data_IF_751951789844
#
_entry.id   IF_751951789844
#
_cell.length_a   1.000
_cell.length_b   1.000
_cell.length_c   1.000
_cell.angle_alpha   90.00
_cell.angle_beta   90.00
_cell.angle_gamma   90.00
#
_symmetry.space_group_name_H-M   'P 1'
#
loop_
_entity.id
_entity.type
_entity.pdbx_description
1 polymer ?
#
# COMPACT_ATOMS: atom_id res chain seq x y z
N UNK A 1 -21.60 -10.68 10.88
CA UNK A 1 -21.20 -10.37 8.89
C UNK A 1 -20.15 -9.43 8.84
N UNK A 2 -19.56 -10.55 8.37
CA UNK A 2 -18.20 -10.01 7.52
C UNK A 2 -18.47 -8.88 7.13
N UNK A 3 -17.99 -7.87 7.15
CA UNK A 3 -18.30 -6.51 6.04
C UNK A 3 -17.89 -7.06 4.13
N UNK A 4 -18.92 -6.81 3.57
CA UNK A 4 -18.76 -7.21 2.68
C UNK A 4 -18.17 -6.10 1.60
N UNK A 5 -17.53 -4.83 1.79
CA UNK A 5 -16.47 -3.86 1.43
C UNK A 5 -15.48 -3.60 1.87
N UNK A 6 -14.68 -3.40 1.30
CA UNK A 6 -13.62 -2.84 1.92
C UNK A 6 -13.16 -1.34 2.04
N UNK A 7 -13.76 -0.44 1.60
CA UNK A 7 -14.41 1.10 1.17
C UNK A 7 -15.26 1.20 0.93
N UNK A 8 -16.45 2.06 1.56
CA UNK A 8 -17.72 2.59 1.42
C UNK A 8 -17.49 4.71 1.31
N UNK A 9 -18.28 4.90 0.29
CA UNK A 9 -18.37 6.43 0.37
C UNK A 9 -19.88 5.94 -0.04
N UNK A 10 -20.81 7.59 0.54
CA UNK A 10 -22.14 7.32 0.36
C UNK A 10 -22.02 9.76 0.43
N UNK A 11 -22.66 9.84 -0.56
CA UNK A 11 -22.77 11.27 -0.90
C UNK A 11 -21.47 12.16 -0.79
N UNK A 12 -20.36 11.54 -1.42
CA UNK A 12 -19.13 12.24 -0.94
C UNK A 12 -19.04 12.81 -1.77
N UNK A 13 -18.93 14.67 -1.04
CA UNK A 13 -18.62 15.62 -1.65
C UNK A 13 -17.30 16.00 -1.39
N UNK A 14 -17.00 17.07 -2.25
CA UNK A 14 -15.90 17.60 -2.16
C UNK A 14 -16.03 19.30 -2.47
N UNK A 15 -15.66 20.10 -1.77
CA UNK A 15 -15.54 21.72 -2.41
C UNK A 15 -14.51 22.18 -1.73
N UNK A 16 -13.39 22.66 -2.72
CA UNK A 16 -12.49 23.82 -2.19
C UNK A 16 -12.93 25.33 -1.80
N UNK A 17 -12.13 26.14 -1.78
CA UNK A 17 -12.41 27.55 -1.34
C UNK A 17 -12.25 28.24 -2.72
N UNK A 18 -13.08 29.13 -3.40
CA UNK A 18 -13.66 29.80 -2.88
C UNK A 18 -14.96 28.90 -3.40
N UNK A 19 -15.52 28.32 -4.25
CA UNK A 19 -16.48 27.32 -3.92
C UNK A 19 -16.69 26.31 -5.30
N UNK A 20 -15.10 25.63 -5.51
CA UNK A 20 -15.07 24.55 -6.66
C UNK A 20 -15.17 23.23 -5.98
N UNK A 21 -16.34 23.14 -6.49
CA UNK A 21 -16.80 21.33 -6.14
C UNK A 21 -16.47 20.20 -7.12
N UNK A 22 -15.32 19.84 -6.16
CA UNK A 22 -14.54 18.60 -6.63
C UNK A 22 -15.60 17.13 -7.16
N UNK A 23 -15.57 16.95 -6.01
CA UNK A 23 -16.48 15.73 -5.94
C UNK A 23 -18.26 16.33 -5.83
N UNK A 24 -18.79 15.34 -6.10
CA UNK A 24 -21.05 15.96 -6.59
C UNK A 24 -21.46 14.62 -6.41
N UNK A 25 -21.49 14.30 -4.72
CA UNK A 25 -22.18 13.07 -4.04
C UNK A 25 -21.81 11.72 -5.00
N UNK A 26 -20.64 11.61 -4.69
CA UNK A 26 -20.21 9.84 -4.94
C UNK A 26 -20.92 8.85 -4.12
N UNK A 27 -21.25 7.97 -4.72
CA UNK A 27 -21.52 6.31 -3.85
C UNK A 27 -21.29 5.89 -4.56
N UNK A 28 -20.34 4.88 -3.79
CA UNK A 28 -19.54 3.69 -4.35
C UNK A 28 -18.86 2.89 -3.07
N UNK A 29 -18.73 1.42 -3.76
CA UNK A 29 -18.47 0.86 -2.36
C UNK A 29 -17.53 -0.28 -3.01
N UNK A 30 -16.43 -0.90 -2.67
CA UNK A 30 -15.40 -1.48 -3.05
C UNK A 30 -15.22 -2.86 -2.45
N UNK A 31 -15.31 -4.14 -3.48
CA UNK A 31 -15.09 -5.39 -2.91
C UNK A 31 -13.68 -5.38 -2.39
N UNK A 32 -13.42 -6.29 -1.41
CA UNK A 32 -11.89 -7.06 -1.04
C UNK A 32 -11.73 -7.54 -2.47
N UNK A 33 -10.32 -7.07 -2.65
CA UNK A 33 -9.26 -7.58 -3.42
C UNK A 33 -9.69 -6.60 -5.08
N UNK A 34 -9.99 -6.18 -5.25
CA UNK A 34 -10.54 -5.26 -6.48
C UNK A 34 -9.52 -4.85 -7.32
N UNK A 35 -9.38 -4.62 -8.45
CA UNK A 35 -8.06 -3.83 -9.36
C UNK A 35 -9.16 -3.21 -10.02
N UNK A 36 -9.22 -1.41 -9.66
CA UNK A 36 -9.99 -0.72 -9.95
C UNK A 36 -8.60 0.38 -10.45
N UNK A 37 -9.22 0.62 -11.62
CA UNK A 37 -8.26 1.64 -12.06
C UNK A 37 -9.15 3.00 -12.30
N UNK A 38 -8.83 4.03 -12.39
CA UNK A 38 -9.18 5.50 -11.84
C UNK A 38 -9.14 6.77 -13.48
N UNK A 39 -9.99 6.81 -14.07
CA UNK A 39 -9.65 7.96 -15.09
C UNK A 39 -10.41 8.95 -15.30
N UNK A 40 -10.28 9.58 -15.60
CA UNK A 40 -10.45 11.45 -15.90
C UNK A 40 -9.96 12.17 -16.22
N UNK A 41 -10.78 13.41 -17.14
CA UNK A 41 -9.59 14.29 -17.23
C UNK A 41 -9.45 15.48 -16.09
N UNK A 42 -8.01 15.77 -15.77
CA UNK A 42 -7.17 16.75 -15.07
C UNK A 42 -8.49 17.35 -14.46
N UNK A 43 -7.99 17.87 -13.03
CA UNK A 43 -8.50 17.89 -12.07
C UNK A 43 -10.24 17.63 -12.09
N UNK A 44 -10.49 16.82 -12.76
CA UNK A 44 -12.00 15.73 -12.29
C UNK A 44 -11.97 15.44 -10.85
N UNK A 45 -10.94 15.35 -10.03
CA UNK A 45 -10.98 15.09 -8.82
C UNK A 45 -10.31 13.53 -8.21
N UNK A 46 -9.64 13.24 -9.39
CA UNK A 46 -9.04 11.69 -9.23
C UNK A 46 -8.21 11.47 -7.74
N UNK A 47 -7.16 12.24 -7.46
CA UNK A 47 -6.14 12.68 -6.61
C UNK A 47 -7.02 12.91 -5.07
N UNK A 48 -8.08 13.76 -5.24
CA UNK A 48 -8.90 14.07 -4.60
C UNK A 48 -9.18 13.04 -3.50
N UNK A 49 -10.01 12.00 -4.37
CA UNK A 49 -10.82 10.96 -4.06
C UNK A 49 -9.41 10.33 -3.29
N UNK A 50 -8.58 9.67 -3.68
CA UNK A 50 -7.49 8.87 -3.26
C UNK A 50 -7.32 9.59 -2.49
N UNK A 51 -6.80 10.83 -1.91
CA UNK A 51 -6.10 11.66 -0.72
C UNK A 51 -7.57 11.54 0.51
N UNK A 52 -9.06 11.43 0.08
CA UNK A 52 -9.72 11.13 1.40
C UNK A 52 -10.09 9.51 1.68
N UNK A 53 -9.66 9.01 0.64
CA UNK A 53 -9.60 7.11 1.01
C UNK A 53 -8.42 7.20 1.84
N UNK A 54 -7.34 7.60 1.68
CA UNK A 54 -6.10 7.58 2.16
C UNK A 54 -6.70 8.07 3.97
N UNK A 55 -7.09 9.09 4.10
CA UNK A 55 -7.48 10.32 5.59
C UNK A 55 -6.32 11.32 5.27
N UNK A 56 -5.85 11.71 4.40
CA UNK A 56 -4.92 12.47 4.77
C UNK A 56 -6.00 14.46 4.20
N UNK A 57 -7.38 14.02 3.56
CA UNK A 57 -8.26 15.08 3.22
C UNK A 57 -9.74 14.52 4.24
N UNK A 58 -10.00 15.47 5.19
CA UNK A 58 -10.57 14.89 6.12
C UNK A 58 -11.75 15.46 5.95
N UNK A 59 -12.22 16.81 6.09
CA UNK A 59 -12.95 17.43 5.56
C UNK A 59 -13.57 17.49 4.18
N UNK A 60 -14.61 16.93 4.34
CA UNK A 60 -15.48 16.44 3.47
C UNK A 60 -17.40 16.48 3.42
N UNK A 61 -18.17 16.50 2.56
CA UNK A 61 -19.33 15.82 3.31
C UNK A 61 -19.76 14.55 2.63
N UNK A 62 -21.05 14.11 2.87
CA UNK A 62 -21.09 12.74 3.59
C UNK A 62 -20.43 12.04 4.05
N UNK A 63 -20.45 10.40 4.05
CA UNK A 63 -19.57 9.40 4.54
C UNK A 63 -18.56 8.63 3.75
N UNK A 64 -17.28 8.39 4.03
CA UNK A 64 -16.29 7.58 3.22
C UNK A 64 -15.82 6.89 4.94
N UNK A 65 -15.53 5.62 4.64
CA UNK A 65 -14.66 4.81 5.57
C UNK A 65 -13.75 3.86 4.45
N UNK A 66 -12.88 3.03 5.45
CA UNK A 66 -12.45 1.65 5.43
C UNK A 66 -13.30 0.78 6.09
N UNK A 67 -12.83 -0.55 6.16
CA UNK A 67 -13.39 -1.59 6.86
C UNK A 67 -12.77 -1.57 8.33
N UNK A 68 -13.48 -2.00 8.85
CA UNK A 68 -13.06 -1.57 10.13
C UNK A 68 -11.65 -2.75 10.49
N UNK A 69 -10.33 -1.77 10.84
CA UNK A 69 -9.31 -2.58 11.12
C UNK A 69 -8.59 -2.58 9.74
N UNK A 70 -9.05 -2.36 8.24
CA UNK A 70 -8.30 -2.76 7.37
C UNK A 70 -7.57 -1.55 7.08
N UNK A 71 -5.99 -2.18 6.62
CA UNK A 71 -4.87 -1.32 6.40
C UNK A 71 -4.65 -0.36 5.21
N UNK A 72 -5.07 0.97 5.71
CA UNK A 72 -4.52 1.40 4.08
C UNK A 72 -3.57 2.16 3.18
N UNK A 73 -3.01 1.79 2.25
CA UNK A 73 -1.42 2.54 2.14
C UNK A 73 -1.65 3.25 1.08
N UNK A 74 -0.74 4.46 0.73
CA UNK A 74 -1.18 5.66 0.14
C UNK A 74 0.20 5.97 -0.48
N UNK A 75 0.56 5.53 -2.13
CA UNK A 75 1.54 6.66 -2.95
C UNK A 75 0.87 7.82 -3.54
N UNK A 76 1.23 9.04 -2.19
CA UNK A 76 1.40 10.08 -3.16
C UNK A 76 2.05 10.82 -4.33
N UNK A 77 1.71 11.73 -4.95
CA UNK A 77 2.28 12.49 -6.13
C UNK A 77 3.97 13.22 -5.72
N UNK A 78 3.95 13.10 -4.14
CA UNK A 78 5.04 13.42 -3.76
C UNK A 78 5.50 12.79 -2.47
N UNK A 79 5.75 11.34 -2.56
CA UNK A 79 5.97 10.72 -0.67
C UNK A 79 7.02 11.30 -0.24
N UNK A 80 7.08 11.41 1.02
CA UNK A 80 7.72 11.52 2.09
C UNK A 80 8.46 10.38 2.79
N UNK A 81 9.76 10.38 2.89
CA UNK A 81 10.46 9.36 3.10
C UNK A 81 11.35 10.11 4.54
N UNK A 82 11.60 9.29 5.43
CA UNK A 82 12.54 9.72 6.77
C UNK A 82 13.84 10.43 6.49
N UNK A 83 14.50 11.23 6.36
CA UNK A 83 15.66 11.96 6.06
C UNK A 83 16.26 11.28 7.33
N UNK A 84 16.19 10.99 8.22
CA UNK A 84 17.31 10.46 9.09
C UNK A 84 17.59 8.73 9.04
N UNK A 85 17.02 8.41 7.83
CA UNK A 85 17.51 6.96 7.18
C UNK A 85 17.78 6.89 5.97
N UNK A 86 18.60 5.96 5.36
CA UNK A 86 19.18 5.85 4.12
C UNK A 86 17.66 5.23 3.48
N UNK A 87 17.94 4.70 2.18
CA UNK A 87 17.66 4.09 1.30
C UNK A 87 16.82 2.92 1.72
N UNK A 88 17.63 1.93 2.70
CA UNK A 88 17.32 0.42 2.84
C UNK A 88 16.61 0.56 3.99
N UNK A 89 16.91 1.56 4.78
CA UNK A 89 15.86 1.63 6.32
C UNK A 89 14.85 2.57 6.14
N UNK A 90 14.71 3.51 4.96
CA UNK A 90 13.24 3.96 4.26
C UNK A 90 12.17 2.93 3.95
N UNK A 91 12.86 1.72 3.23
CA UNK A 91 12.23 0.27 2.36
C UNK A 91 11.97 -0.41 3.56
N UNK A 92 12.97 -0.71 4.86
CA UNK A 92 12.77 -1.50 5.77
C UNK A 92 11.53 -1.29 6.78
N UNK A 93 11.10 0.58 6.83
CA UNK A 93 9.84 0.41 7.70
C UNK A 93 8.49 -0.44 6.94
N UNK A 94 8.57 -0.50 5.57
CA UNK A 94 7.51 -1.39 4.73
C UNK A 94 7.89 -2.83 5.49
N UNK A 95 8.55 -3.54 6.09
CA UNK A 95 8.63 -4.93 6.46
C UNK A 95 9.06 -4.64 8.15
N UNK A 96 8.48 -3.63 8.81
CA UNK A 96 8.99 -3.55 10.52
C UNK A 96 8.44 -4.42 11.05
N UNK A 97 6.77 -4.73 11.14
CA UNK A 97 5.77 -5.73 11.28
C UNK A 97 6.63 -7.32 11.16
N UNK A 98 6.93 -7.73 10.47
CA UNK A 98 7.55 -9.07 9.67
C UNK A 98 9.02 -9.41 10.40
N UNK A 99 9.61 -7.86 10.70
CA UNK A 99 11.42 -8.05 11.34
C UNK A 99 10.97 -8.35 12.85
N UNK A 100 9.82 -7.77 13.15
CA UNK A 100 9.74 -7.90 14.63
C UNK A 100 9.23 -9.27 15.26
N UNK A 101 8.71 -9.72 13.86
CA UNK A 101 8.50 -11.16 14.38
C UNK A 101 9.69 -11.69 14.69
N UNK A 102 10.68 -11.82 13.44
CA UNK A 102 11.86 -12.63 13.34
C UNK A 102 12.67 -12.52 14.64
N UNK A 103 12.73 -10.91 15.14
CA UNK A 103 13.49 -10.59 16.54
C UNK A 103 12.76 -11.32 17.46
N UNK A 104 11.39 -11.20 18.13
CA UNK A 104 11.37 -12.06 18.56
C UNK A 104 11.40 -13.71 18.86
N UNK A 105 11.35 -13.77 17.50
CA UNK A 105 11.41 -15.80 17.75
C UNK A 105 13.13 -15.42 18.20
N UNK A 106 14.14 -15.06 17.14
CA UNK A 106 15.23 -14.71 18.00
C UNK A 106 15.79 -14.82 19.87
N UNK A 107 14.82 -13.91 20.60
CA UNK A 107 15.07 -13.35 21.88
C UNK A 107 14.36 -14.91 22.38
N UNK A 108 13.21 -15.90 21.79
CA UNK A 108 12.65 -16.68 22.31
C UNK A 108 13.72 -18.26 22.33
N UNK A 109 14.48 -17.86 21.76
CA UNK A 109 15.50 -19.18 21.38
C UNK A 109 16.70 -18.51 22.56
N UNK A 110 16.93 -17.71 22.51
CA UNK A 110 17.76 -16.66 23.41
C UNK A 110 17.80 -17.14 25.08
N UNK A 111 16.27 -17.56 25.41
CA UNK A 111 15.87 -18.07 26.61
C UNK A 111 16.32 -19.03 26.69
N UNK A 112 16.36 -20.59 26.02
CA UNK A 112 16.40 -21.54 26.04
C UNK A 112 18.22 -21.94 26.71
N UNK A 113 18.90 -20.67 26.50
CA UNK A 113 20.32 -21.54 26.98
C UNK A 113 19.83 -21.02 29.23
N UNK A 114 19.38 -20.24 29.48
CA UNK A 114 18.93 -19.73 30.46
C UNK A 114 18.40 -20.72 31.23
N UNK A 115 18.39 -21.00 32.90
CA UNK A 115 18.56 -22.24 33.81
C UNK A 115 16.67 -21.41 33.99
N UNK A 116 16.12 -22.45 33.96
CA UNK A 116 14.33 -21.98 33.77
C UNK A 116 13.57 -23.62 34.29
N UNK A 117 12.61 -23.14 34.96
CA UNK A 117 11.40 -24.19 35.74
C UNK A 117 10.75 -24.94 34.50
N UNK A 118 10.39 -26.12 34.82
CA UNK A 118 9.24 -26.53 33.60
C UNK A 118 8.32 -25.78 32.91
N UNK A 119 7.69 -25.15 34.20
CA UNK A 119 6.48 -24.26 34.11
C UNK A 119 6.70 -23.06 32.97
N UNK A 120 8.26 -22.83 33.42
CA UNK A 120 8.80 -21.67 32.15
C UNK A 120 9.17 -22.09 31.28
N UNK A 121 9.56 -23.17 30.65
CA UNK A 121 9.69 -24.04 29.70
C UNK A 121 8.56 -24.42 28.88
N UNK A 122 7.77 -24.63 29.84
CA UNK A 122 6.24 -24.77 28.65
C UNK A 122 5.85 -23.61 27.92
N UNK A 123 5.70 -22.07 29.10
CA UNK A 123 5.24 -21.19 28.33
C UNK A 123 5.98 -20.80 27.21
N UNK A 124 7.61 -20.73 27.02
CA UNK A 124 8.31 -20.73 26.34
C UNK A 124 8.22 -21.31 25.17
N UNK A 125 8.19 -22.47 25.00
CA UNK A 125 7.85 -23.34 24.18
C UNK A 125 6.58 -23.03 23.36
N UNK A 126 5.44 -22.51 23.82
CA UNK A 126 4.57 -22.51 23.70
C UNK A 126 4.31 -21.09 22.90
N UNK A 127 4.70 -19.88 23.08
CA UNK A 127 5.44 -18.65 22.84
C UNK A 127 5.94 -19.24 21.12
N UNK A 128 7.22 -20.05 21.35
CA UNK A 128 7.74 -19.92 20.19
C UNK A 128 7.58 -20.95 19.23
N UNK A 129 6.26 -21.50 19.60
CA UNK A 129 5.49 -22.17 18.42
C UNK A 129 4.37 -21.18 17.78
N UNK A 130 3.47 -20.67 18.76
CA UNK A 130 3.17 -19.18 17.99
C UNK A 130 4.09 -18.28 17.10
N UNK A 131 4.78 -18.02 17.32
CA UNK A 131 5.34 -16.81 16.94
C UNK A 131 6.63 -17.63 15.84
N UNK A 132 6.46 -18.97 15.61
CA UNK A 132 6.70 -19.56 14.35
C UNK A 132 5.53 -19.81 13.45
N UNK A 133 4.43 -20.23 13.76
CA UNK A 133 3.65 -20.15 13.29
C UNK A 133 2.78 -18.46 12.43
N UNK A 134 3.37 -17.95 12.63
CA UNK A 134 3.09 -16.39 12.34
C UNK A 134 4.47 -15.66 11.46
N UNK A 135 5.86 -16.13 11.71
CA UNK A 135 6.75 -16.02 10.88
C UNK A 135 6.33 -16.59 9.49
N UNK A 136 6.15 -18.02 9.39
CA UNK A 136 5.46 -18.80 8.42
C UNK A 136 3.98 -18.63 7.55
N UNK A 137 3.18 -18.07 8.35
CA UNK A 137 2.06 -17.32 7.68
C UNK A 137 2.58 -15.92 6.64
N UNK A 138 3.22 -15.21 6.97
CA UNK A 138 3.55 -14.30 6.22
C UNK A 138 5.16 -14.40 5.48
N UNK A 139 5.25 -15.88 5.23
CA UNK A 139 6.93 -15.85 4.68
C UNK A 139 8.05 -15.25 5.65
N UNK A 140 8.11 -14.80 6.35
CA UNK A 140 9.26 -13.95 6.84
C UNK A 140 10.41 -14.13 6.62
N UNK A 141 10.71 -15.97 6.70
CA UNK A 141 12.53 -16.61 6.55
C UNK A 141 12.80 -16.28 5.14
N UNK A 142 11.90 -15.53 4.22
CA UNK A 142 12.78 -14.82 2.89
C UNK A 142 12.42 -13.27 2.71
N UNK A 143 12.23 -12.83 3.78
CA UNK A 143 12.17 -11.40 3.89
C UNK A 143 13.45 -10.54 3.01
N UNK A 144 14.62 -10.84 3.62
CA UNK A 144 15.77 -9.95 3.12
C UNK A 144 16.16 -10.36 1.14
N UNK A 145 15.34 -11.51 0.78
CA UNK A 145 15.13 -11.92 -0.46
C UNK A 145 14.12 -11.24 -1.00
N UNK A 146 12.93 -11.21 -0.56
CA UNK A 146 11.94 -10.62 -0.79
C UNK A 146 12.18 -8.52 -1.09
N UNK A 147 12.81 -8.03 -0.03
CA UNK A 147 13.32 -6.70 -0.36
C UNK A 147 14.80 -6.75 -0.76
N UNK A 148 15.84 -7.48 -1.49
CA UNK A 148 16.28 -7.50 -2.40
C UNK A 148 15.88 -7.78 -4.07
N UNK A 149 14.79 -8.45 -4.16
CA UNK A 149 14.12 -8.59 -5.69
C UNK A 149 13.74 -7.50 -5.50
N UNK A 150 12.20 -6.57 -4.55
CA UNK A 150 11.63 -5.58 -5.22
C UNK A 150 12.25 -4.27 -4.90
N UNK A 151 13.87 -4.10 -4.44
CA UNK A 151 14.76 -2.94 -4.71
C UNK A 151 15.32 -3.12 -5.91
N UNK A 152 15.91 -4.22 -6.47
CA UNK A 152 16.12 -4.34 -7.67
C UNK A 152 15.23 -3.99 -8.85
N UNK A 153 14.22 -4.68 -8.39
CA UNK A 153 13.09 -4.35 -9.65
C UNK A 153 12.56 -3.11 -10.08
N UNK A 154 12.38 -2.41 -8.64
CA UNK A 154 12.25 -0.97 -8.59
C UNK A 154 13.50 -0.08 -9.16
N UNK A 155 14.64 -0.92 -9.35
CA UNK A 155 15.55 -0.20 -9.55
C UNK A 155 16.05 1.22 -9.06
N UNK A 156 16.23 0.89 -7.38
CA UNK A 156 16.31 1.67 -5.94
C UNK A 156 17.79 1.87 -6.52
N UNK A 157 17.98 3.44 -5.79
CA UNK A 157 19.74 3.97 -5.42
C UNK A 157 20.30 2.98 -4.78
N UNK A 158 21.56 2.96 -4.18
CA UNK A 158 22.20 1.96 -3.29
C UNK A 158 21.59 2.29 -1.73
N UNK A 159 21.33 1.10 -1.34
CA UNK A 159 21.11 1.11 0.02
C UNK A 159 21.08 1.83 0.82
N UNK A 160 22.87 2.88 0.76
CA UNK A 160 23.18 3.24 1.87
C UNK A 160 23.18 4.63 1.48
N UNK A 161 22.55 4.91 0.07
CA UNK A 161 22.26 6.56 -0.70
C UNK A 161 21.16 7.47 0.42
N UNK A 162 21.69 8.57 0.90
CA UNK A 162 21.42 9.12 2.03
C UNK A 162 19.50 10.04 1.28
N UNK A 163 18.39 9.48 1.24
CA UNK A 163 17.39 10.28 0.80
C UNK A 163 17.17 11.54 0.69
N UNK A 164 18.23 12.26 1.39
CA UNK A 164 17.69 14.11 1.20
C UNK A 164 18.64 14.21 0.25
N UNK A 165 19.21 13.52 -0.67
CA UNK A 165 19.60 14.04 -1.84
C UNK A 165 19.18 13.57 -3.22
N UNK A 166 18.44 12.41 -3.29
CA UNK A 166 17.62 11.88 -4.37
C UNK A 166 16.88 12.99 -4.80
N UNK A 167 16.62 12.54 -6.07
CA UNK A 167 15.62 13.12 -6.98
C UNK A 167 14.46 12.62 -6.92
N UNK A 168 13.39 13.38 -7.06
CA UNK A 168 11.93 13.02 -6.95
C UNK A 168 11.04 11.76 -7.42
N UNK A 169 11.83 11.07 -8.56
CA UNK A 169 11.82 10.36 -9.39
C UNK A 169 12.06 9.34 -8.75
N UNK A 170 13.46 8.85 -7.48
CA UNK A 170 13.97 8.49 -6.67
C UNK A 170 13.69 8.01 -5.69
N UNK A 171 13.25 9.11 -4.92
CA UNK A 171 12.40 8.74 -3.78
C UNK A 171 10.52 8.45 -3.75
N UNK A 172 10.30 8.63 -5.32
CA UNK A 172 9.20 8.00 -5.50
C UNK A 172 9.06 6.48 -5.23
N UNK A 173 10.53 5.92 -6.10
CA UNK A 173 10.29 4.56 -6.22
C UNK A 173 10.59 4.08 -5.20
N UNK A 174 11.47 4.83 -4.04
CA UNK A 174 11.91 4.17 -2.47
C UNK A 174 10.22 4.16 -1.93
N UNK A 175 10.00 4.97 -2.06
CA UNK A 175 8.48 5.11 -1.52
C UNK A 175 7.34 3.72 -1.95
N UNK A 176 7.65 3.65 -3.09
CA UNK A 176 6.63 2.51 -3.93
C UNK A 176 6.87 1.47 -3.49
N UNK A 177 8.24 0.77 -3.42
CA UNK A 177 8.86 -0.39 -2.37
C UNK A 177 8.24 -0.28 -1.27
N UNK A 178 8.75 0.44 -0.32
CA UNK A 178 8.22 0.56 0.86
C UNK A 178 6.64 -0.15 1.31
N UNK A 179 5.95 0.62 0.29
CA UNK A 179 4.55 0.69 0.46
C UNK A 179 3.89 -0.92 -0.47
N UNK A 180 4.68 -1.39 -1.21
CA UNK A 180 4.25 -2.62 -1.83
C UNK A 180 4.51 -3.54 -0.64
N UNK A 181 5.40 -3.42 -0.38
CA UNK A 181 6.49 -4.16 0.84
C UNK A 181 5.37 -4.71 2.12
N UNK A 182 4.82 -3.58 2.67
CA UNK A 182 3.97 -2.89 3.75
C UNK A 182 2.76 -4.00 3.15
N UNK A 183 1.97 -4.22 1.81
CA UNK A 183 0.82 -4.85 2.04
C UNK A 183 -0.24 -4.74 2.87
N UNK A 184 -0.42 -3.29 2.27
CA UNK A 184 -2.05 -2.92 2.76
C UNK A 184 -3.19 -3.91 2.48
N UNK A 185 -4.25 -3.78 3.35
CA UNK A 185 -5.06 -4.36 2.45
C UNK A 185 -6.04 -3.77 1.46
N UNK A 186 -5.78 -2.28 1.35
CA UNK A 186 -6.19 -1.66 0.69
C UNK A 186 -5.02 -0.37 -0.26
N UNK A 187 -4.35 -0.59 -1.34
CA UNK A 187 -3.87 0.02 -2.02
C UNK A 187 -3.68 0.92 -3.06
N UNK A 188 -3.58 2.25 -2.54
CA UNK A 188 -4.00 3.87 -3.07
C UNK A 188 -2.74 3.82 -4.13
N UNK A 189 -2.34 4.36 -5.52
CA UNK A 189 -1.80 4.49 -5.95
C UNK A 189 -2.11 5.63 -7.28
N UNK A 190 -1.35 6.85 -7.03
CA UNK A 190 -1.34 7.67 -7.70
C UNK A 190 -0.30 7.89 -8.74
N UNK A 191 -0.56 7.95 -10.02
CA UNK A 191 0.61 7.75 -11.33
C UNK A 191 1.71 6.74 -10.49
N UNK A 192 1.87 4.94 -10.39
CA UNK A 192 2.37 4.59 -9.85
C UNK A 192 3.79 4.43 -11.01
N UNK A 193 2.79 4.33 -12.59
CA UNK A 193 4.24 4.48 -13.01
C UNK A 193 4.68 4.94 -13.88
N UNK A 194 4.70 6.46 -13.03
CA UNK A 194 5.56 7.73 -13.33
C UNK A 194 6.80 7.20 -13.12
N UNK A 195 7.99 8.06 -13.65
CA UNK A 195 9.41 7.54 -13.38
C UNK A 195 10.22 6.02 -13.60
N UNK A 196 9.41 5.01 -13.64
CA UNK A 196 9.65 3.20 -13.71
C UNK A 196 10.34 3.49 -15.30
N UNK A 197 11.13 2.57 -15.31
CA UNK A 197 11.07 1.76 -16.61
C UNK A 197 10.08 1.22 -17.21
N UNK A 198 10.44 0.68 -18.46
CA UNK A 198 9.46 -1.00 -19.02
C UNK A 198 9.69 -1.97 -18.09
N UNK A 199 10.76 -2.09 -18.07
CA UNK A 199 11.04 -3.45 -16.76
C UNK A 199 10.36 -3.57 -15.52
N UNK A 200 10.60 -2.31 -14.94
CA UNK A 200 10.08 -1.95 -13.58
C UNK A 200 8.39 -2.04 -14.05
N UNK A 201 7.79 -1.21 -14.38
CA UNK A 201 6.54 -1.17 -14.77
C UNK A 201 6.27 -2.69 -15.05
N UNK A 202 6.80 -3.32 -15.97
CA UNK A 202 6.08 -4.93 -16.54
C UNK A 202 6.44 -5.43 -14.96
N UNK A 203 7.50 -5.59 -14.18
CA UNK A 203 7.43 -6.15 -12.70
C UNK A 203 6.35 -5.19 -12.00
N UNK A 204 5.94 -4.25 -11.61
CA UNK A 204 5.06 -3.47 -10.98
C UNK A 204 3.41 -4.48 -11.66
N UNK A 205 3.23 -4.21 -12.44
CA UNK A 205 1.70 -5.04 -13.25
C UNK A 205 1.51 -6.46 -12.98
N UNK A 206 2.70 -7.44 -12.71
CA UNK A 206 2.71 -8.80 -12.42
C UNK A 206 2.51 -8.82 -10.51
N UNK A 207 3.38 -7.54 -9.94
CA UNK A 207 3.19 -8.22 -8.61
C UNK A 207 1.13 -7.43 -8.44
N UNK A 208 0.97 -6.32 -9.05
CA UNK A 208 -0.46 -5.61 -8.60
C UNK A 208 -1.41 -7.12 -9.23
N UNK A 209 -1.26 -7.89 -10.09
CA UNK A 209 -2.21 -8.99 -10.45
C UNK A 209 -2.15 -9.65 -9.37
N UNK A 210 -1.34 -10.33 -8.81
CA UNK A 210 -1.40 -10.98 -7.78
C UNK A 210 -1.46 -10.93 -6.49
N UNK A 211 -1.46 -9.20 -6.56
CA UNK A 211 -1.72 -8.97 -4.86
C UNK A 211 -2.76 -8.89 -4.32
N UNK A 212 -2.94 -9.92 -3.19
CA UNK A 212 -4.42 -9.98 -2.08
C UNK A 212 -4.99 -8.76 -1.75
N UNK A 213 -4.28 -8.21 -1.62
CA UNK A 213 -5.43 -6.96 -1.77
C UNK A 213 -6.23 -6.16 -2.45
N UNK A 214 -7.27 -5.18 -2.18
CA UNK A 214 -7.61 -4.06 -3.36
C UNK A 214 -6.71 -3.25 -3.29
N UNK A 215 -6.53 -2.94 -4.95
CA UNK A 215 -6.18 -1.65 -5.37
C UNK A 215 -6.83 -0.89 -6.15
N UNK A 216 -6.64 0.35 -6.21
CA UNK A 216 -7.32 1.81 -6.52
C UNK A 216 -6.34 2.73 -7.01
N UNK A 217 -5.52 2.36 -8.53
CA UNK A 217 -4.73 3.11 -9.22
C UNK A 217 -5.03 4.58 -10.16
N UNK A 218 -4.50 5.70 -10.30
CA UNK A 218 -4.66 6.91 -11.05
C UNK A 218 -4.07 6.93 -11.63
N UNK A 219 -3.76 6.35 -13.29
CA UNK A 219 -3.17 6.34 -14.40
C UNK A 219 -3.54 6.89 -15.42
N UNK A 220 -2.31 7.60 -16.44
CA UNK A 220 -2.62 7.73 -17.89
C UNK A 220 -2.26 6.38 -18.74
N UNK A 221 -1.68 5.31 -17.79
CA UNK A 221 -0.77 4.48 -19.27
C UNK A 221 -2.54 3.45 -19.03
N UNK A 222 -2.61 3.14 -20.52
CA UNK A 222 -3.89 2.23 -20.88
C UNK A 222 -3.69 1.25 -20.77
N UNK A 223 -1.81 1.23 -21.24
CA UNK A 223 -1.49 -0.57 -20.95
C UNK A 223 -1.53 -1.01 -19.89
N UNK A 224 -1.10 -0.45 -18.71
CA UNK A 224 -1.27 -0.95 -17.37
C UNK A 224 -2.63 -1.14 -16.78
N UNK A 225 -3.33 -0.43 -17.07
CA UNK A 225 -4.81 -0.58 -16.79
C UNK A 225 -5.50 -1.77 -17.17
N UNK A 226 -5.07 -2.29 -18.59
CA UNK A 226 -5.19 -3.27 -18.97
C UNK A 226 -4.61 -4.35 -18.38
N UNK A 227 -3.71 -4.27 -18.29
CA UNK A 227 -3.25 -5.27 -17.37
C UNK A 227 -3.56 -5.61 -16.10
N UNK A 228 -3.73 -4.64 -15.45
CA UNK A 228 -3.67 -4.87 -14.02
C UNK A 228 -5.52 -4.70 -13.15
N UNK A 229 -6.30 -4.05 -13.99
CA UNK A 229 -7.68 -3.19 -13.58
C UNK A 229 -8.51 -4.45 -14.05
N UNK A 230 -8.92 -4.06 -13.50
CA UNK A 230 -10.41 -5.42 -13.41
C UNK A 230 -12.15 -4.57 -13.54
N UNK A 231 -11.82 -3.08 -13.22
CA UNK A 231 -13.08 -2.51 -12.91
C UNK A 231 -12.19 -0.65 -12.93
N UNK A 232 -13.15 -0.24 -14.14
CA UNK A 232 -12.72 1.26 -14.50
C UNK A 232 -13.77 2.27 -13.61
N UNK A 233 -13.30 2.98 -12.50
CA UNK A 233 -13.96 3.96 -11.98
C UNK A 233 -13.56 5.31 -12.81
N UNK A 234 -14.80 5.53 -14.05
CA UNK A 234 -14.35 6.95 -14.63
C UNK A 234 -14.91 8.16 -13.54
N UNK A 235 -14.07 9.06 -13.45
CA UNK A 235 -14.07 10.64 -12.40
C UNK A 235 -14.80 11.74 -13.89
N UNK A 236 -16.19 11.76 -14.01
CA UNK A 236 -16.69 13.04 -15.31
C UNK A 236 -17.22 14.09 -14.50
N UNK A 237 -16.94 15.31 -14.46
CA UNK A 237 -17.09 16.48 -13.84
C UNK A 237 -17.54 16.47 -12.16
N UNK A 238 -17.00 15.47 -11.27
CA UNK A 238 -17.07 15.56 -10.09
C UNK A 238 -17.82 13.76 -9.59
N UNK A 239 -18.37 13.26 -10.79
CA UNK A 239 -19.45 11.92 -10.50
C UNK A 239 -18.25 10.64 -11.00
N UNK A 240 -18.72 9.63 -10.34
CA UNK A 240 -18.23 8.64 -10.26
C UNK A 240 -19.17 7.57 -10.82
N UNK A 241 -18.62 6.98 -12.04
CA UNK A 241 -19.57 6.00 -13.20
C UNK A 241 -17.96 4.39 -13.05
N UNK A 242 -18.45 3.60 -12.53
CA UNK A 242 -18.07 2.39 -12.12
C UNK A 242 -18.36 1.08 -13.79
N UNK A 243 -17.40 0.77 -14.26
CA UNK A 243 -17.92 -0.21 -14.98
C UNK A 243 -16.68 -1.55 -14.65
N UNK A 244 -17.36 -2.46 -15.24
CA UNK A 244 -16.49 -3.71 -15.04
C UNK A 244 -16.28 -4.25 -16.86
N UNK A 245 -14.35 -4.71 -16.21
CA UNK A 245 -13.77 -4.40 -17.68
C UNK A 245 -12.75 -3.57 -17.07
N UNK A 246 -11.84 -3.62 -18.44
CA UNK A 246 -10.75 -2.46 -18.74
C UNK A 246 -10.25 -2.56 -20.11
#
# INVERSE_FOLDING_TARGET
MAEQYIYVMKDLRKIYPPNREVLKGIWLSFFPGAKIGVLGLDGAGRSTLLKIMAGEVTEFGGEAWAAKGAKVGYLAQEPRLDPSKDVLGNVEEGVAETRALLTRFDEINAKFGEPMSEEEMDKVMAEQGRVQDAIDAVNAWEIDRTLEIAMDALRLPPPDADVSRLSGGEKRRVALCRLLLQKPDLLLLDEPTNHLDAESVAWLEHHLQDYPGTVVAITHDRYFLDNVAQWILELDRGRGFPFEGN
#
